data_IF_093017313760
#
_entry.id   IF_093017313760
#
_cell.length_a   1.000
_cell.length_b   1.000
_cell.length_c   1.000
_cell.angle_alpha   90.00
_cell.angle_beta   90.00
_cell.angle_gamma   90.00
#
_symmetry.space_group_name_H-M   'P 1'
#
loop_
_entity.id
_entity.type
_entity.pdbx_description
1 polymer ?
#
# COMPACT_ATOMS: atom_id res chain seq x y z
N UNK A 1 -58.97 49.93 44.74
CA UNK A 1 -59.93 49.03 44.02
C UNK A 1 -60.00 49.02 42.85
N UNK A 2 -59.61 47.97 42.14
CA UNK A 2 -59.89 47.79 40.29
C UNK A 2 -60.15 48.99 39.93
N UNK A 3 -59.40 48.88 38.73
CA UNK A 3 -58.38 48.01 37.28
C UNK A 3 -59.05 48.41 35.82
N UNK A 4 -57.74 48.52 35.24
CA UNK A 4 -58.23 48.57 33.76
C UNK A 4 -57.18 50.14 32.82
N UNK A 5 -55.44 49.07 32.39
CA UNK A 5 -55.42 48.30 30.72
C UNK A 5 -55.35 49.46 30.03
N UNK A 6 -53.71 49.64 30.01
CA UNK A 6 -52.90 50.20 29.06
C UNK A 6 -52.12 48.87 28.51
N UNK A 7 -52.63 48.40 27.09
CA UNK A 7 -51.77 47.37 26.20
C UNK A 7 -50.71 47.74 25.42
N UNK A 8 -49.72 48.53 25.92
CA UNK A 8 -48.52 48.02 25.85
C UNK A 8 -48.25 47.27 24.41
N UNK A 9 -48.00 47.28 22.96
CA UNK A 9 -47.52 46.61 21.98
C UNK A 9 -46.04 46.06 22.34
N UNK A 10 -45.38 44.72 22.89
CA UNK A 10 -44.39 44.33 23.16
C UNK A 10 -43.76 44.16 21.89
N UNK A 11 -43.10 45.35 21.02
CA UNK A 11 -42.17 44.87 20.14
C UNK A 11 -41.10 43.77 20.53
N UNK A 12 -41.33 42.27 19.92
CA UNK A 12 -40.55 41.29 20.13
C UNK A 12 -39.46 41.77 19.12
N UNK A 13 -38.12 42.50 19.69
CA UNK A 13 -37.03 42.39 18.79
C UNK A 13 -36.49 40.83 18.88
N UNK A 14 -36.47 40.37 17.52
CA UNK A 14 -35.58 39.06 17.50
C UNK A 14 -34.36 39.60 17.48
N UNK A 15 -33.62 39.37 18.24
CA UNK A 15 -32.20 39.46 18.12
C UNK A 15 -31.47 38.11 17.26
N UNK A 16 -31.53 38.13 16.20
CA UNK A 16 -30.70 37.33 15.34
C UNK A 16 -29.64 37.50 16.06
N UNK A 17 -28.85 36.45 16.91
CA UNK A 17 -27.72 36.50 16.79
C UNK A 17 -26.86 35.19 15.89
N UNK A 18 -26.54 35.91 14.99
CA UNK A 18 -25.84 35.13 13.47
C UNK A 18 -24.45 34.10 14.26
N UNK A 19 -24.42 33.29 14.76
CA UNK A 19 -23.50 32.62 15.04
C UNK A 19 -22.36 32.28 13.70
N UNK A 20 -21.75 33.36 13.61
CA UNK A 20 -20.46 33.44 12.73
C UNK A 20 -19.65 32.32 13.06
N UNK A 21 -20.02 31.27 12.45
CA UNK A 21 -19.05 30.00 12.62
C UNK A 21 -17.89 30.45 11.45
N UNK A 22 -16.75 30.66 12.42
CA UNK A 22 -15.46 30.83 12.22
C UNK A 22 -14.47 29.74 11.69
N UNK A 23 -14.87 30.01 10.28
CA UNK A 23 -14.37 29.00 9.44
C UNK A 23 -12.79 28.78 9.28
N UNK A 24 -12.05 27.92 10.61
CA UNK A 24 -10.25 28.36 10.29
C UNK A 24 -9.79 27.64 8.94
N UNK A 25 -9.49 27.95 8.41
CA UNK A 25 -8.85 27.37 7.10
C UNK A 25 -8.69 26.18 7.46
N UNK A 26 -8.68 24.81 7.08
CA UNK A 26 -8.09 23.55 7.20
C UNK A 26 -6.39 24.28 6.52
N UNK A 27 -5.31 24.59 7.39
CA UNK A 27 -4.29 24.25 7.05
C UNK A 27 -3.94 23.49 6.44
N UNK A 28 -4.01 22.91 5.86
CA UNK A 28 -3.38 22.21 4.77
C UNK A 28 -1.92 21.77 4.81
N UNK A 29 -2.01 20.68 5.75
CA UNK A 29 -0.67 20.31 6.40
C UNK A 29 0.21 20.15 4.62
N UNK A 30 1.51 20.73 4.97
CA UNK A 30 2.25 20.90 4.06
C UNK A 30 2.71 19.00 4.20
N UNK A 31 2.49 18.47 3.48
CA UNK A 31 3.11 16.72 3.12
C UNK A 31 4.63 17.00 2.64
N UNK A 32 5.80 17.29 3.44
CA UNK A 32 6.89 17.15 3.27
C UNK A 32 7.00 15.76 2.76
N UNK A 33 7.05 15.83 1.46
CA UNK A 33 6.93 14.57 0.69
C UNK A 33 8.17 13.40 1.46
N UNK A 34 7.66 12.33 1.34
CA UNK A 34 8.92 11.11 2.85
C UNK A 34 9.42 11.30 1.47
N UNK A 35 10.78 11.22 1.78
CA UNK A 35 11.93 11.44 0.60
C UNK A 35 11.90 9.69 -0.11
N UNK A 36 11.59 9.38 -1.31
CA UNK A 36 11.21 8.03 -1.54
C UNK A 36 12.56 6.90 -1.57
N UNK A 37 12.38 5.88 -1.62
CA UNK A 37 13.45 4.80 -1.32
C UNK A 37 14.89 5.08 -2.59
N UNK A 38 16.26 4.45 -2.05
CA UNK A 38 17.23 4.72 -3.19
C UNK A 38 16.27 3.93 -4.32
N UNK A 39 17.11 4.90 -5.18
CA UNK A 39 16.92 3.99 -6.89
C UNK A 39 17.88 3.05 -7.31
N UNK A 40 18.62 2.27 -6.90
CA UNK A 40 19.42 1.69 -7.03
C UNK A 40 19.34 0.52 -6.04
N UNK A 41 18.51 -0.15 -6.04
CA UNK A 41 17.67 -1.50 -5.12
C UNK A 41 17.77 -2.25 -6.13
N UNK A 42 17.83 -3.72 -5.41
CA UNK A 42 17.66 -5.23 -6.27
C UNK A 42 16.11 -6.28 -5.40
N UNK A 43 15.85 -6.72 -6.55
CA UNK A 43 14.79 -7.65 -5.93
C UNK A 43 15.75 -8.81 -4.84
N UNK A 44 15.52 -9.29 -3.86
CA UNK A 44 16.15 -10.49 -3.28
C UNK A 44 15.67 -11.61 -2.96
N UNK A 45 14.46 -11.30 -2.74
CA UNK A 45 12.78 -12.15 -2.46
C UNK A 45 12.73 -12.34 -1.24
N UNK A 46 11.64 -13.26 -0.79
CA UNK A 46 10.67 -13.15 0.47
C UNK A 46 11.77 -13.79 1.41
N UNK A 47 12.44 -14.77 1.52
CA UNK A 47 13.55 -15.46 2.06
C UNK A 47 14.17 -14.20 2.92
N UNK A 48 15.03 -13.46 2.00
CA UNK A 48 15.91 -12.59 2.89
C UNK A 48 14.71 -11.82 3.81
N UNK A 49 13.70 -11.13 3.71
CA UNK A 49 12.73 -11.13 4.36
C UNK A 49 12.34 -11.45 6.21
N UNK A 50 12.15 -13.49 5.33
CA UNK A 50 12.23 -13.98 6.53
C UNK A 50 12.94 -13.79 7.85
N UNK A 51 14.43 -13.86 7.93
CA UNK A 51 15.25 -13.59 8.73
C UNK A 51 14.97 -12.35 9.71
N UNK A 52 14.40 -11.47 9.67
CA UNK A 52 14.10 -10.51 10.53
C UNK A 52 12.30 -10.04 10.43
N UNK A 53 11.74 -10.52 10.12
CA UNK A 53 10.55 -10.37 9.52
C UNK A 53 9.19 -11.88 9.49
N UNK A 54 9.84 -12.84 10.65
CA UNK A 54 9.35 -13.78 10.70
C UNK A 54 7.69 -14.17 10.37
N UNK A 55 7.38 -13.42 11.27
CA UNK A 55 6.31 -13.29 11.37
C UNK A 55 4.79 -13.09 10.23
N UNK A 56 5.56 -11.98 10.03
CA UNK A 56 4.71 -11.36 8.48
C UNK A 56 5.01 -12.43 7.52
N UNK A 57 6.51 -13.03 7.27
CA UNK A 57 6.41 -13.66 6.27
C UNK A 57 5.91 -14.88 6.55
N UNK A 58 5.49 -16.11 7.59
CA UNK A 58 4.41 -16.47 7.80
C UNK A 58 3.08 -16.75 7.67
N UNK A 59 3.07 -15.58 7.52
CA UNK A 59 1.55 -15.23 7.50
C UNK A 59 1.17 -15.00 6.01
N UNK A 60 2.13 -14.15 5.28
CA UNK A 60 1.97 -14.46 3.13
C UNK A 60 2.24 -15.08 2.80
N UNK A 61 3.40 -16.83 3.50
CA UNK A 61 3.67 -17.85 3.00
C UNK A 61 2.30 -18.62 3.25
N UNK A 62 1.19 -18.52 4.20
CA UNK A 62 -0.26 -18.97 3.32
C UNK A 62 -1.45 -18.13 3.28
N UNK A 63 -0.95 -17.23 2.32
CA UNK A 63 -1.94 -16.21 1.53
C UNK A 63 -1.48 -16.35 0.24
N UNK A 64 -2.84 -16.02 -0.68
CA UNK A 64 -3.01 -16.23 -1.74
C UNK A 64 -1.56 -15.83 -2.56
N UNK A 65 -1.77 -14.49 -2.08
CA UNK A 65 -0.13 -13.80 -2.94
C UNK A 65 1.18 -14.32 -3.24
N UNK A 66 1.13 -15.51 -1.89
CA UNK A 66 2.43 -16.11 -2.15
C UNK A 66 2.66 -16.85 -3.24
N UNK A 67 0.85 -17.81 -3.68
CA UNK A 67 0.75 -19.05 -4.25
C UNK A 67 0.25 -18.44 -5.76
N UNK A 68 0.36 -17.47 -6.22
CA UNK A 68 0.04 -16.98 -7.69
C UNK A 68 0.68 -17.49 -8.56
N UNK A 69 1.68 -17.79 -8.36
CA UNK A 69 2.31 -18.26 -9.83
C UNK A 69 1.92 -19.91 -10.04
N UNK A 70 2.10 -20.48 -8.78
CA UNK A 70 1.54 -21.67 -9.27
C UNK A 70 -0.36 -22.01 -9.80
N UNK A 71 -0.89 -20.99 -9.49
CA UNK A 71 -2.26 -20.50 -9.65
C UNK A 71 -2.17 -20.98 -11.12
N UNK A 72 -1.27 -20.59 -11.69
CA UNK A 72 -0.64 -20.09 -13.51
C UNK A 72 -1.33 -21.92 -14.07
N UNK A 73 -1.49 -22.18 -15.08
CA UNK A 73 -1.54 -23.24 -15.78
C UNK A 73 -0.75 -23.53 -16.71
N UNK A 74 0.17 -24.37 -16.43
CA UNK A 74 2.05 -24.32 -17.11
C UNK A 74 2.30 -23.69 -18.21
N UNK A 75 0.97 -23.66 -19.31
CA UNK A 75 0.92 -22.86 -20.71
C UNK A 75 1.01 -21.18 -20.64
N UNK A 76 0.83 -20.96 -19.35
CA UNK A 76 0.68 -19.26 -19.49
C UNK A 76 1.64 -19.29 -18.66
N UNK A 77 2.39 -20.25 -17.21
CA UNK A 77 4.09 -19.52 -16.79
C UNK A 77 5.12 -18.60 -17.54
N UNK A 78 4.59 -18.95 -18.98
CA UNK A 78 5.59 -17.91 -19.84
C UNK A 78 4.79 -16.40 -20.32
N UNK A 79 3.89 -16.51 -20.47
CA UNK A 79 3.18 -15.30 -20.91
C UNK A 79 3.49 -14.20 -20.10
N UNK A 80 4.21 -12.97 -20.53
CA UNK A 80 4.26 -11.92 -20.03
C UNK A 80 3.65 -11.18 -19.91
N UNK A 81 2.05 -11.17 -20.25
CA UNK A 81 1.19 -10.53 -19.48
C UNK A 81 0.48 -11.15 -18.17
N UNK A 82 0.68 -12.75 -17.79
CA UNK A 82 0.40 -13.22 -16.68
C UNK A 82 1.70 -12.55 -15.91
N UNK A 83 2.88 -12.59 -16.34
CA UNK A 83 3.41 -12.50 -15.23
C UNK A 83 3.74 -11.29 -14.62
N UNK A 84 3.35 -10.20 -15.12
CA UNK A 84 3.40 -8.74 -14.25
C UNK A 84 2.58 -9.00 -12.83
N UNK A 85 1.33 -9.97 -12.94
CA UNK A 85 0.97 -9.70 -11.46
C UNK A 85 1.14 -11.17 -10.88
N UNK A 86 1.53 -12.21 -11.55
CA UNK A 86 1.76 -13.05 -10.83
C UNK A 86 3.25 -13.50 -10.77
N UNK A 87 4.38 -13.02 -10.35
CA UNK A 87 5.74 -12.61 -9.91
C UNK A 87 5.47 -11.52 -9.68
N UNK A 88 7.33 -11.24 -9.24
CA UNK A 88 7.90 -9.49 -8.62
C UNK A 88 8.96 -9.16 -9.25
N UNK A 89 8.22 -7.82 -10.20
CA UNK A 89 9.18 -7.35 -10.42
C UNK A 89 9.58 -7.63 -12.00
N UNK A 90 8.98 -8.37 -12.39
CA UNK A 90 8.57 -8.33 -14.02
C UNK A 90 8.59 -7.47 -14.97
N UNK A 91 9.96 -7.68 -16.05
CA UNK A 91 9.95 -6.33 -16.77
C UNK A 91 11.18 -5.12 -15.96
N UNK A 92 11.65 -5.35 -14.97
CA UNK A 92 12.41 -4.40 -13.77
C UNK A 92 13.93 -5.45 -14.51
N UNK A 93 15.04 -4.31 -14.02
CA UNK A 93 15.95 -5.04 -14.98
C UNK A 93 16.76 -6.10 -13.73
N UNK A 94 16.23 -6.12 -12.46
CA UNK A 94 16.35 -7.22 -11.46
C UNK A 94 15.45 -8.34 -10.71
N UNK A 95 14.55 -7.97 -11.24
CA UNK A 95 13.17 -8.91 -11.15
C UNK A 95 12.80 -9.94 -11.62
N UNK A 96 11.80 -10.60 -11.85
CA UNK A 96 11.48 -11.91 -12.46
C UNK A 96 12.14 -11.92 -13.58
N UNK A 97 12.83 -13.56 -13.91
CA UNK A 97 13.39 -14.09 -15.36
C UNK A 97 12.67 -15.49 -15.09
N UNK A 98 12.34 -15.56 -16.03
CA UNK A 98 11.61 -17.30 -16.61
C UNK A 98 12.30 -18.40 -15.99
N UNK A 99 13.67 -18.34 -15.63
CA UNK A 99 14.63 -19.69 -15.62
C UNK A 99 15.52 -19.20 -14.54
N UNK A 100 15.63 -18.28 -13.90
CA UNK A 100 17.12 -17.62 -12.94
C UNK A 100 16.02 -17.61 -11.72
N UNK A 101 14.98 -17.00 -11.01
CA UNK A 101 14.64 -16.29 -10.11
C UNK A 101 13.36 -17.13 -9.16
N UNK A 102 13.64 -18.63 -8.99
CA UNK A 102 13.02 -19.24 -8.06
C UNK A 102 11.78 -18.66 -7.11
N UNK A 103 13.28 -17.28 -6.35
CA UNK A 103 12.83 -16.46 -4.99
C UNK A 103 11.78 -15.33 -5.61
N UNK A 104 11.35 -14.80 -6.63
CA UNK A 104 10.38 -14.11 -7.13
C UNK A 104 9.48 -14.39 -7.78
N UNK A 105 9.27 -15.74 -7.76
CA UNK A 105 7.97 -16.42 -7.92
C UNK A 105 6.91 -16.12 -7.05
N UNK A 106 5.65 -15.53 -7.79
CA UNK A 106 4.42 -14.90 -6.88
C UNK A 106 4.56 -13.43 -6.39
N UNK A 107 3.48 -13.23 -5.82
CA UNK A 107 3.27 -11.83 -5.64
C UNK A 107 4.31 -11.86 -4.08
N UNK A 108 5.52 -11.46 -4.00
CA UNK A 108 6.61 -11.68 -2.97
C UNK A 108 6.31 -10.29 -1.92
N UNK A 109 7.19 -9.98 -1.05
CA UNK A 109 7.03 -8.90 0.21
C UNK A 109 7.38 -7.39 -1.28
N UNK A 110 8.16 -8.06 -1.91
CA UNK A 110 9.02 -6.54 -2.91
C UNK A 110 8.15 -6.00 -3.53
N UNK A 111 6.91 -7.10 -4.05
CA UNK A 111 5.76 -6.86 -5.13
C UNK A 111 4.95 -5.31 -4.70
N UNK A 112 4.64 -5.50 -2.90
CA UNK A 112 4.41 -4.72 -2.75
C UNK A 112 5.33 -3.21 -1.80
N UNK A 113 6.29 -3.46 -0.93
CA UNK A 113 7.32 -3.16 -0.70
C UNK A 113 8.40 -2.48 -1.64
N UNK A 114 8.48 -2.84 -2.34
CA UNK A 114 9.45 -3.03 -3.55
C UNK A 114 10.73 -3.79 -3.43
N UNK A 115 12.05 -3.30 -4.20
CA UNK A 115 13.20 -3.78 -4.35
C UNK A 115 14.27 -3.62 -2.57
N UNK A 116 14.32 -5.19 -1.87
CA UNK A 116 14.43 -4.79 -0.74
C UNK A 116 16.13 -4.64 -0.59
N UNK A 117 16.68 -5.02 -1.05
CA UNK A 117 19.16 -4.90 -1.11
C UNK A 117 19.13 -4.08 -0.27
N UNK A 118 18.83 -2.94 -0.55
CA UNK A 118 19.22 -1.70 0.66
C UNK A 118 18.83 -1.62 1.66
N UNK A 119 17.28 -2.37 2.09
CA UNK A 119 16.84 -2.29 3.64
C UNK A 119 17.39 -2.91 3.89
N UNK A 120 17.81 -4.05 3.36
CA UNK A 120 18.36 -5.44 3.88
C UNK A 120 20.17 -4.93 4.40
N UNK A 121 20.97 -4.43 3.98
CA UNK A 121 22.10 -3.48 3.98
C UNK A 121 21.49 -2.84 5.47
N UNK A 122 20.84 -1.60 5.02
CA UNK A 122 20.72 -0.64 6.27
C UNK A 122 20.57 -1.19 7.93
N UNK A 123 19.44 -2.42 7.43
CA UNK A 123 18.82 -2.89 8.96
C UNK A 123 20.09 -3.79 9.48
N UNK A 124 21.09 -4.73 8.28
CA UNK A 124 21.79 -5.24 9.22
C UNK A 124 22.76 -4.61 10.06
N UNK A 125 23.05 -3.15 9.84
CA UNK A 125 23.58 -2.05 10.83
C UNK A 125 23.08 -2.46 12.46
N UNK A 126 21.45 -2.39 12.49
CA UNK A 126 21.36 -2.09 13.61
C UNK A 126 21.14 -3.58 14.55
N UNK A 127 20.79 -4.97 13.51
CA UNK A 127 20.71 -5.77 14.10
C UNK A 127 19.87 -6.25 14.86
N UNK A 128 19.65 -6.54 16.46
CA UNK A 128 18.65 -6.96 16.95
C UNK A 128 17.80 -5.76 17.94
N UNK A 129 18.75 -4.88 17.99
CA UNK A 129 18.05 -4.08 19.29
C UNK A 129 16.72 -3.44 18.59
N UNK A 130 16.28 -2.73 20.18
CA UNK A 130 15.12 -1.69 19.60
C UNK A 130 16.09 -0.70 18.70
N UNK A 131 15.22 -0.26 17.61
CA UNK A 131 15.60 1.13 16.86
C UNK A 131 14.96 1.89 17.94
N UNK A 132 15.85 3.31 18.05
CA UNK A 132 15.36 4.97 18.03
C UNK A 132 14.62 5.43 17.17
N UNK A 133 13.82 6.33 16.80
CA UNK A 133 13.05 7.03 16.25
C UNK A 133 13.88 7.18 14.75
N UNK A 134 15.11 8.05 14.84
CA UNK A 134 15.56 8.20 13.48
C UNK A 134 16.28 6.70 12.84
N UNK A 135 16.67 5.82 13.56
CA UNK A 135 16.71 4.29 13.31
C UNK A 135 15.25 3.96 12.72
N UNK A 136 14.27 4.06 13.26
CA UNK A 136 12.79 3.59 12.21
C UNK A 136 12.80 4.00 11.46
N UNK A 137 12.83 5.53 11.60
CA UNK A 137 13.02 6.12 10.28
C UNK A 137 13.69 6.08 8.92
N UNK A 138 15.23 6.26 8.98
CA UNK A 138 16.10 5.30 8.34
C UNK A 138 15.71 3.92 7.52
N UNK A 139 15.30 2.91 8.52
CA UNK A 139 14.65 2.07 8.35
C UNK A 139 13.41 1.79 7.18
N UNK A 140 12.24 2.81 7.51
CA UNK A 140 11.66 2.73 7.09
C UNK A 140 11.61 3.81 5.71
N UNK A 141 11.86 4.72 6.12
CA UNK A 141 12.93 5.43 4.66
C UNK A 141 13.77 4.44 3.20
N UNK A 142 14.18 3.21 3.29
CA UNK A 142 14.37 2.47 2.64
C UNK A 142 13.74 1.64 2.08
N UNK A 143 12.61 1.50 2.10
CA UNK A 143 11.72 0.57 1.13
C UNK A 143 10.54 0.92 1.77
N UNK A 144 9.79 1.25 0.53
CA UNK A 144 8.06 1.17 0.79
C UNK A 144 7.90 1.45 -1.24
N UNK A 145 6.70 0.58 -1.77
CA UNK A 145 5.92 0.49 -2.44
C UNK A 145 4.13 1.08 -2.62
N UNK A 146 4.13 0.40 -1.52
CA UNK A 146 2.20 0.75 -1.23
C UNK A 146 1.86 2.52 -0.46
N UNK A 147 2.95 3.08 -0.83
CA UNK A 147 2.60 4.75 -0.18
C UNK A 147 3.53 5.41 -1.16
N UNK A 148 2.99 6.81 -1.22
CA UNK A 148 1.72 7.36 -1.00
C UNK A 148 0.37 6.25 -1.92
N UNK A 149 1.23 5.56 -3.16
CA UNK A 149 -0.02 5.13 -3.89
C UNK A 149 -0.27 3.52 -3.49
N UNK A 150 -1.65 2.72 -4.10
CA UNK A 150 -1.66 1.90 -3.45
C UNK A 150 -1.53 0.86 -4.69
N UNK A 151 -0.62 0.10 -4.13
CA UNK A 151 0.21 -0.87 -5.33
C UNK A 151 -0.75 -2.46 -5.78
N UNK A 152 -2.08 -2.09 -4.47
CA UNK A 152 -2.62 -3.14 -4.76
C UNK A 152 -3.42 -3.63 -6.04
N UNK A 153 -3.78 -2.17 -6.66
CA UNK A 153 -4.58 -1.93 -7.94
C UNK A 153 -3.89 -2.14 -9.34
N UNK A 154 -2.15 -2.17 -9.03
CA UNK A 154 -1.77 -2.80 -10.00
C UNK A 154 -2.11 -3.84 -10.49
N UNK A 155 -2.66 -5.35 -9.88
CA UNK A 155 -3.17 -5.61 -10.33
C UNK A 155 -4.51 -6.60 -10.17
N UNK A 156 -4.74 -5.77 -9.11
CA UNK A 156 -6.11 -5.94 -8.76
C UNK A 156 -7.62 -4.72 -9.42
N UNK A 157 -6.96 -4.39 -10.98
CA UNK A 157 -8.03 -3.61 -11.60
C UNK A 157 -9.13 -3.79 -11.76
N UNK A 158 -9.58 -4.88 -11.59
CA UNK A 158 -10.70 -5.42 -11.94
C UNK A 158 -11.10 -6.85 -10.96
N UNK A 159 -11.81 -6.49 -9.68
CA UNK A 159 -11.69 -7.84 -9.12
C UNK A 159 -12.23 -9.45 -9.89
N UNK A 160 -11.50 -9.98 -9.89
CA UNK A 160 -11.60 -11.53 -10.51
C UNK A 160 -11.28 -11.96 -12.22
N UNK A 161 -10.48 -11.09 -12.95
CA UNK A 161 -9.97 -11.46 -13.98
C UNK A 161 -10.75 -11.22 -14.88
N UNK A 162 -12.08 -10.77 -15.40
CA UNK A 162 -13.08 -11.38 -16.04
C UNK A 162 -13.06 -10.20 -17.35
N UNK A 163 -12.35 -9.04 -17.05
CA UNK A 163 -12.41 -7.73 -17.88
C UNK A 163 -10.68 -7.41 -17.98
N UNK A 164 -9.86 -8.04 -17.97
CA UNK A 164 -8.36 -7.84 -17.86
C UNK A 164 -7.75 -8.74 -19.21
N UNK A 165 -6.77 -8.52 -19.69
CA UNK A 165 -6.00 -9.18 -20.68
C UNK A 165 -6.06 -10.85 -20.41
N UNK A 166 -6.59 -11.41 -19.22
CA UNK A 166 -6.69 -12.79 -18.79
C UNK A 166 -7.26 -13.71 -20.12
N UNK A 167 -6.40 -14.86 -20.86
CA UNK A 167 -7.25 -15.68 -21.34
C UNK A 167 -8.70 -16.14 -21.26
N UNK A 168 -9.81 -16.54 -21.73
CA UNK A 168 -11.07 -16.29 -21.67
C UNK A 168 -11.13 -17.77 -20.96
N UNK A 169 -10.36 -18.96 -21.34
CA UNK A 169 -10.44 -19.97 -20.47
C UNK A 169 -10.53 -19.72 -18.97
N UNK A 170 -9.72 -18.58 -18.33
CA UNK A 170 -9.26 -18.98 -16.95
C UNK A 170 -9.94 -18.02 -16.26
N UNK A 171 -11.09 -17.18 -16.86
CA UNK A 171 -12.29 -16.42 -16.12
C UNK A 171 -13.20 -17.16 -15.30
N UNK A 172 -13.71 -16.77 -14.13
CA UNK A 172 -14.41 -17.50 -13.24
C UNK A 172 -15.84 -17.43 -14.33
N UNK A 173 -16.17 -18.52 -14.91
CA UNK A 173 -17.79 -18.80 -15.11
C UNK A 173 -18.43 -18.40 -14.03
N UNK A 174 -19.86 -17.45 -14.31
CA UNK A 174 -20.76 -17.50 -13.20
C UNK A 174 -21.95 -18.71 -13.61
#
# INVERSE_FOLDING_TARGET
MFAGTVVALTSVVLIGALMTMSSAPAQAMAEADEPAPPADQEYTGAKECASCHFKQFMSWKKDKHSQTFDLLPAKYQKDAKCLKCHTTGYGEPTGYKEEADAALKGTTCEACHGPGSKHGEICKAFGKEKLNEAQEKEARDSIWMMLPKNVCVTCHTLKAHKESETPKELQTKK
#
